data_IF_726531092223
#
_entry.id   IF_726531092223
#
_cell.length_a   1.000
_cell.length_b   1.000
_cell.length_c   1.000
_cell.angle_alpha   90.00
_cell.angle_beta   90.00
_cell.angle_gamma   90.00
#
_symmetry.space_group_name_H-M   'P 1'
#
loop_
_entity.id
_entity.type
_entity.pdbx_description
1 polymer ?
#
# COMPACT_ATOMS: atom_id res chain seq x y z
N UNK A 1 -35.79 -4.56 -21.95
CA UNK A 1 -34.80 -5.44 -22.05
C UNK A 1 -33.66 -4.69 -21.91
N UNK A 2 -32.75 -4.38 -20.87
CA UNK A 2 -31.55 -3.81 -21.07
C UNK A 2 -31.03 -3.87 -18.82
N UNK A 3 -29.96 -4.44 -19.15
CA UNK A 3 -29.21 -4.22 -18.07
C UNK A 3 -28.90 -4.47 -16.53
N UNK A 4 -29.14 -6.17 -16.51
CA UNK A 4 -28.43 -6.48 -15.10
C UNK A 4 -27.04 -6.29 -15.35
N UNK A 5 -26.68 -5.40 -14.64
CA UNK A 5 -25.33 -4.83 -14.36
C UNK A 5 -24.64 -4.43 -13.26
N UNK A 6 -23.96 -4.49 -12.77
CA UNK A 6 -22.69 -4.78 -11.60
C UNK A 6 -23.11 -4.41 -10.35
N UNK A 7 -23.98 -4.94 -9.54
CA UNK A 7 -23.93 -4.96 -8.04
C UNK A 7 -23.42 -5.42 -7.17
N UNK A 8 -22.34 -6.58 -7.85
CA UNK A 8 -21.12 -7.30 -7.07
C UNK A 8 -19.48 -7.04 -7.42
N UNK A 9 -19.53 -5.56 -7.64
CA UNK A 9 -17.39 -4.92 -7.79
C UNK A 9 -17.16 -3.83 -6.50
N UNK A 10 -18.26 -3.46 -5.92
CA UNK A 10 -17.93 -2.56 -5.13
C UNK A 10 -17.63 -2.62 -3.49
N UNK A 11 -18.01 -4.21 -2.80
CA UNK A 11 -17.91 -4.49 -2.19
C UNK A 11 -16.11 -5.14 -2.04
N UNK A 12 -15.42 -4.69 -1.31
CA UNK A 12 -14.31 -5.58 -1.02
C UNK A 12 -12.96 -5.46 -1.07
N UNK A 13 -12.80 -3.76 -1.13
CA UNK A 13 -11.25 -3.22 -1.20
C UNK A 13 -10.92 -2.57 0.41
N UNK A 14 -12.16 -1.26 0.27
CA UNK A 14 -12.01 -0.75 1.71
C UNK A 14 -12.29 -1.62 2.79
N UNK A 15 -13.55 -2.61 3.14
CA UNK A 15 -13.54 -3.61 4.15
C UNK A 15 -12.59 -4.80 4.14
N UNK A 16 -11.87 -4.86 3.08
CA UNK A 16 -10.76 -5.40 2.90
C UNK A 16 -9.62 -4.96 3.77
N UNK A 17 -9.01 -3.83 3.55
CA UNK A 17 -8.11 -2.81 4.51
C UNK A 17 -8.64 -2.37 5.81
N UNK A 18 -9.74 -2.59 5.52
CA UNK A 18 -10.67 -2.70 7.04
C UNK A 18 -10.12 -3.88 8.05
N UNK A 19 -10.47 -5.01 7.34
CA UNK A 19 -9.94 -6.09 7.88
C UNK A 19 -8.69 -6.42 8.37
N UNK A 20 -7.74 -6.18 7.20
CA UNK A 20 -6.26 -6.65 6.77
C UNK A 20 -5.65 -5.75 7.78
N UNK A 21 -5.80 -4.30 7.69
CA UNK A 21 -5.11 -3.42 8.88
C UNK A 21 -6.08 -3.14 10.38
N UNK A 22 -6.99 -3.96 10.33
CA UNK A 22 -7.40 -4.41 11.68
C UNK A 22 -6.48 -4.63 12.69
N UNK A 23 -6.19 -4.08 14.23
CA UNK A 23 -5.22 -4.42 14.91
C UNK A 23 -3.76 -4.16 14.62
N UNK A 24 -3.41 -4.00 13.46
CA UNK A 24 -1.89 -3.88 13.17
C UNK A 24 -1.65 -2.17 13.89
N UNK A 25 -2.70 -1.50 14.59
CA UNK A 25 -2.04 -0.32 15.60
C UNK A 25 -1.61 -0.78 16.48
N UNK A 26 -1.41 -2.47 17.46
CA UNK A 26 -1.25 -3.03 18.29
C UNK A 26 -0.04 -3.59 18.86
N UNK A 27 0.67 -3.55 17.40
CA UNK A 27 2.44 -3.71 17.78
C UNK A 27 3.36 -3.06 17.63
N UNK A 28 3.55 -2.87 19.56
CA UNK A 28 4.20 -2.39 20.27
C UNK A 28 5.42 -1.74 20.07
N UNK A 29 6.10 -2.88 18.92
CA UNK A 29 7.58 -2.88 19.22
C UNK A 29 8.37 -2.30 18.21
N UNK A 30 8.33 -1.03 17.91
CA UNK A 30 9.51 0.07 17.38
C UNK A 30 9.39 1.58 17.35
N UNK A 31 9.61 1.75 18.83
CA UNK A 31 9.61 3.07 19.08
C UNK A 31 11.09 3.43 18.42
N UNK A 32 9.97 4.91 17.41
CA UNK A 32 11.37 5.59 17.38
C UNK A 32 11.30 7.27 17.41
N UNK A 33 11.54 7.61 18.60
CA UNK A 33 11.32 9.06 19.50
C UNK A 33 11.08 9.93 18.85
N UNK A 34 10.49 10.47 18.29
CA UNK A 34 10.03 11.88 17.85
C UNK A 34 9.25 12.44 18.16
N UNK A 35 9.28 13.39 19.51
CA UNK A 35 7.85 14.05 20.21
C UNK A 35 7.38 13.19 21.35
N UNK A 36 7.00 13.97 22.45
CA UNK A 36 6.10 13.63 23.15
C UNK A 36 5.03 12.42 22.91
N UNK A 37 4.68 12.05 22.13
CA UNK A 37 3.48 11.26 21.52
C UNK A 37 3.71 9.85 21.17
N UNK A 38 3.05 9.01 21.76
CA UNK A 38 3.98 8.01 21.70
C UNK A 38 3.67 7.16 20.10
N UNK A 39 2.33 7.87 19.74
CA UNK A 39 1.99 7.08 18.47
C UNK A 39 2.87 7.76 17.16
N UNK A 40 3.56 8.56 17.15
CA UNK A 40 4.26 9.27 16.26
C UNK A 40 5.04 8.16 15.29
N UNK A 41 4.92 8.16 14.16
CA UNK A 41 5.77 7.32 13.18
C UNK A 41 6.66 8.18 12.82
N UNK A 42 6.43 9.30 11.87
CA UNK A 42 6.55 10.21 11.45
C UNK A 42 6.46 11.72 11.43
N UNK A 43 7.14 12.53 12.09
CA UNK A 43 6.64 14.26 12.10
C UNK A 43 7.59 15.11 11.40
N UNK A 44 7.06 15.73 10.00
CA UNK A 44 8.16 16.33 9.51
C UNK A 44 7.02 17.91 9.41
N UNK A 45 7.86 18.72 10.06
CA UNK A 45 7.54 20.29 10.17
C UNK A 45 8.46 21.14 9.07
N UNK A 46 7.48 22.02 8.78
CA UNK A 46 7.77 22.95 7.56
C UNK A 46 8.56 21.89 6.21
N UNK A 47 7.87 21.07 5.73
CA UNK A 47 7.91 20.41 4.45
C UNK A 47 8.10 21.48 3.36
N UNK A 48 8.99 21.07 2.92
CA UNK A 48 8.97 21.60 1.31
C UNK A 48 9.37 20.63 0.17
N UNK A 49 8.15 20.95 -0.70
CA UNK A 49 8.37 19.85 -1.98
C UNK A 49 7.97 20.65 -3.06
N UNK A 50 8.80 20.00 -4.17
CA UNK A 50 8.80 20.70 -5.25
C UNK A 50 8.77 19.35 -6.23
N UNK A 51 8.04 19.70 -8.00
CA UNK A 51 7.77 19.27 -8.95
C UNK A 51 7.76 19.53 -10.06
N UNK A 52 8.58 19.00 -11.19
CA UNK A 52 8.43 19.59 -12.29
C UNK A 52 8.58 20.84 -13.00
N UNK A 53 10.52 21.50 -12.96
CA UNK A 53 10.66 22.26 -13.37
C UNK A 53 10.86 23.52 -12.67
N UNK A 54 10.55 23.07 -11.50
CA UNK A 54 10.75 24.56 -10.07
C UNK A 54 9.14 24.73 -9.31
N UNK A 55 8.18 24.03 -9.65
CA UNK A 55 6.84 24.25 -9.28
C UNK A 55 6.48 23.65 -7.90
N UNK A 56 6.14 24.41 -6.90
CA UNK A 56 6.09 24.60 -5.31
C UNK A 56 4.65 23.41 -5.24
N UNK A 57 5.06 22.07 -4.66
CA UNK A 57 3.60 21.52 -3.94
C UNK A 57 3.33 21.50 -2.96
N UNK A 58 4.45 21.35 -2.45
CA UNK A 58 3.67 21.68 -0.50
C UNK A 58 4.69 23.12 -0.15
N UNK A 59 4.25 23.82 0.85
CA UNK A 59 4.91 24.96 1.44
C UNK A 59 4.77 25.27 2.59
N UNK A 60 5.68 24.95 3.55
CA UNK A 60 5.94 25.26 4.87
C UNK A 60 4.71 24.13 5.69
N UNK A 61 4.31 22.71 4.99
CA UNK A 61 3.76 21.86 5.51
C UNK A 61 3.99 21.11 6.39
N UNK A 62 3.21 20.67 7.37
CA UNK A 62 3.85 19.85 8.82
C UNK A 62 3.43 18.36 7.88
N UNK A 63 3.87 17.18 8.12
CA UNK A 63 3.69 16.21 7.24
C UNK A 63 3.81 15.30 8.90
N UNK A 64 2.41 14.51 9.22
CA UNK A 64 2.50 13.48 10.63
C UNK A 64 1.62 12.21 10.30
N UNK A 65 2.30 11.49 10.50
CA UNK A 65 1.47 10.09 10.76
C UNK A 65 1.92 9.23 11.79
N UNK A 66 0.98 8.52 12.20
CA UNK A 66 0.65 7.92 13.61
C UNK A 66 0.71 6.58 12.73
N UNK A 67 0.84 5.48 13.78
CA UNK A 67 1.26 4.38 14.35
C UNK A 67 -0.46 4.00 13.97
N UNK A 68 -0.63 2.65 12.90
CA UNK A 68 -2.47 2.61 13.15
C UNK A 68 -3.26 3.57 12.47
N UNK A 69 -3.02 4.37 12.29
CA UNK A 69 -4.15 5.63 11.31
C UNK A 69 -3.93 5.24 9.92
N UNK A 70 -5.05 5.78 9.44
CA UNK A 70 -5.48 5.61 7.41
C UNK A 70 -5.39 7.04 7.03
N UNK A 71 -4.54 7.61 6.27
CA UNK A 71 -4.90 8.88 5.98
C UNK A 71 -5.55 8.63 4.57
N UNK A 72 -6.10 9.82 3.93
CA UNK A 72 -6.69 10.07 2.46
C UNK A 72 -5.77 11.26 2.31
N UNK A 73 -5.82 10.84 1.21
CA UNK A 73 -4.78 12.78 0.29
C UNK A 73 -5.81 12.60 -0.65
N UNK A 74 -6.43 13.53 -0.19
CA UNK A 74 -7.65 14.39 -1.17
C UNK A 74 -7.23 15.47 -1.91
N UNK A 75 -7.74 15.72 -2.91
CA UNK A 75 -6.97 17.05 -4.06
C UNK A 75 -7.50 16.92 -5.65
N UNK A 76 -7.91 18.04 -6.55
CA UNK A 76 -7.84 17.92 -7.90
C UNK A 76 -7.01 16.79 -8.27
N UNK A 77 -7.30 16.55 -9.31
CA UNK A 77 -6.41 16.04 -10.66
C UNK A 77 -5.14 17.21 -10.76
N UNK A 78 -4.06 16.38 -10.80
CA UNK A 78 -2.66 17.34 -11.25
C UNK A 78 -2.27 17.67 -10.22
N UNK A 79 -3.02 17.80 -9.00
CA UNK A 79 -2.60 18.15 -7.51
C UNK A 79 -1.28 17.98 -7.06
N UNK A 80 -0.67 16.83 -7.48
CA UNK A 80 0.32 16.37 -7.49
C UNK A 80 0.48 15.09 -6.01
N UNK A 81 -0.87 14.64 -5.79
CA UNK A 81 -1.12 13.44 -4.91
C UNK A 81 0.00 12.34 -5.05
N UNK A 82 0.18 11.94 -6.55
CA UNK A 82 0.78 10.75 -6.48
C UNK A 82 2.63 11.35 -6.64
N UNK A 83 2.68 12.32 -6.63
CA UNK A 83 4.14 13.04 -6.65
C UNK A 83 4.59 13.14 -4.72
N UNK A 84 3.57 13.34 -4.31
CA UNK A 84 3.73 13.34 -2.75
C UNK A 84 4.25 11.58 -2.01
N UNK A 85 3.18 10.63 -2.88
CA UNK A 85 3.06 9.57 -2.20
C UNK A 85 4.45 8.42 -2.54
N UNK A 86 4.73 9.40 -3.92
CA UNK A 86 5.92 8.69 -4.91
C UNK A 86 7.08 9.14 -4.34
N UNK A 87 6.85 10.83 -3.58
CA UNK A 87 8.42 10.94 -2.99
C UNK A 87 8.52 10.54 -1.20
N UNK A 88 7.55 10.14 -0.93
CA UNK A 88 7.04 9.73 0.71
C UNK A 88 8.09 7.92 0.25
N UNK A 89 7.74 7.37 -0.41
CA UNK A 89 8.02 5.76 -0.92
C UNK A 89 9.03 5.63 -1.27
N UNK A 90 9.81 6.80 -1.98
CA UNK A 90 11.45 6.53 -2.27
C UNK A 90 12.01 6.89 -1.57
N UNK A 91 11.94 7.64 -0.43
CA UNK A 91 12.78 8.44 0.57
C UNK A 91 13.11 9.38 0.27
N UNK A 92 12.33 10.33 -1.09
CA UNK A 92 13.00 11.77 -1.23
C UNK A 92 12.61 13.00 -0.24
N UNK A 93 12.29 12.42 0.86
CA UNK A 93 11.62 13.44 2.03
C UNK A 93 12.74 12.89 3.27
N UNK A 94 13.73 13.44 3.00
CA UNK A 94 15.40 13.28 4.25
C UNK A 94 14.53 13.64 5.54
N UNK A 95 13.64 14.02 5.59
CA UNK A 95 13.48 14.48 7.60
C UNK A 95 12.45 12.96 7.70
N UNK A 96 12.13 11.96 7.00
CA UNK A 96 11.37 10.73 7.30
C UNK A 96 12.72 9.97 7.96
N UNK A 97 12.88 9.47 9.11
CA UNK A 97 13.67 8.20 9.87
C UNK A 97 14.03 7.31 8.75
N UNK A 98 15.17 6.50 8.30
CA UNK A 98 15.38 5.78 7.74
C UNK A 98 15.09 4.22 7.94
N UNK A 99 14.72 4.33 9.32
CA UNK A 99 14.27 3.34 9.78
C UNK A 99 13.03 3.09 9.39
N UNK A 100 11.83 4.28 9.21
CA UNK A 100 10.68 3.86 8.66
C UNK A 100 10.23 3.48 7.36
N UNK A 101 10.13 2.01 7.21
CA UNK A 101 10.05 1.18 5.64
C UNK A 101 8.48 1.67 4.84
N UNK A 102 8.59 2.49 4.09
CA UNK A 102 7.58 2.78 3.59
C UNK A 102 7.15 1.94 1.94
N UNK A 103 5.99 1.44 1.86
CA UNK A 103 5.70 0.42 1.23
C UNK A 103 5.04 0.90 -0.30
N UNK A 104 5.15 1.45 -1.43
CA UNK A 104 3.96 1.79 -2.63
C UNK A 104 3.56 0.50 -3.44
N UNK A 105 2.53 0.24 -3.09
CA UNK A 105 1.98 -0.85 -3.83
C UNK A 105 1.43 -0.38 -5.70
N UNK A 106 2.68 -0.58 -6.26
CA UNK A 106 2.20 -0.51 -7.66
C UNK A 106 1.45 -1.43 -8.69
N UNK A 107 0.07 -1.51 -9.30
CA UNK A 107 -0.19 -2.73 -10.01
C UNK A 107 0.18 -2.99 -11.30
N UNK A 108 1.33 -1.58 -11.53
CA UNK A 108 2.21 -1.91 -12.87
C UNK A 108 2.91 -2.98 -12.99
N UNK A 109 3.63 -3.22 -11.21
CA UNK A 109 4.33 -4.44 -11.67
C UNK A 109 4.19 -5.69 -11.98
N UNK A 110 2.96 -6.18 -11.89
CA UNK A 110 1.92 -7.09 -12.65
C UNK A 110 2.10 -7.44 -13.63
N UNK A 111 2.37 -5.87 -14.52
CA UNK A 111 2.45 -6.27 -16.24
C UNK A 111 3.53 -7.12 -16.90
N UNK A 112 4.84 -7.12 -15.75
CA UNK A 112 6.52 -7.71 -16.20
C UNK A 112 6.19 -9.04 -15.50
N UNK A 113 4.62 -9.59 -14.44
CA UNK A 113 4.18 -10.70 -14.16
C UNK A 113 3.62 -11.23 -14.47
N UNK A 114 2.92 -11.03 -15.57
CA UNK A 114 2.20 -11.74 -16.77
C UNK A 114 1.54 -12.94 -16.23
N UNK A 115 3.07 -13.94 -16.58
CA UNK A 115 2.85 -15.00 -17.04
C UNK A 115 2.86 -15.97 -15.71
N UNK A 116 3.35 -15.67 -14.78
CA UNK A 116 3.50 -15.75 -13.33
C UNK A 116 1.87 -16.30 -12.96
N UNK A 117 2.00 -17.34 -11.87
CA UNK A 117 0.93 -17.84 -11.27
C UNK A 117 0.69 -16.75 -10.08
N UNK A 118 -0.50 -16.86 -9.50
CA UNK A 118 -0.02 -16.09 -8.35
C UNK A 118 0.69 -16.28 -7.04
N UNK A 119 0.89 -17.33 -7.12
CA UNK A 119 1.63 -17.84 -6.42
C UNK A 119 3.24 -17.67 -6.69
N UNK A 120 3.91 -17.91 -7.48
CA UNK A 120 5.08 -17.50 -8.25
C UNK A 120 5.29 -16.52 -7.72
N UNK A 121 4.32 -15.24 -8.24
CA UNK A 121 4.34 -13.91 -8.18
C UNK A 121 4.99 -13.52 -6.71
N UNK A 122 3.88 -14.16 -5.86
CA UNK A 122 4.13 -13.64 -4.23
C UNK A 122 5.76 -14.16 -3.63
N UNK A 123 5.91 -15.30 -4.22
CA UNK A 123 7.25 -15.86 -3.89
C UNK A 123 7.85 -15.06 -4.36
N UNK A 124 8.35 -15.15 -5.63
CA UNK A 124 8.85 -13.78 -6.18
C UNK A 124 9.45 -12.68 -5.83
N UNK A 125 8.10 -11.82 -5.38
CA UNK A 125 8.00 -10.72 -4.72
C UNK A 125 8.41 -10.25 -3.26
N UNK A 126 8.13 -12.03 -2.35
CA UNK A 126 8.43 -11.74 -0.61
C UNK A 126 10.47 -11.87 -0.31
N UNK A 127 10.30 -10.70 0.06
CA UNK A 127 11.99 -11.33 1.33
C UNK A 127 12.33 -12.44 1.09
N UNK A 128 13.35 -12.73 0.88
CA UNK A 128 14.10 -13.99 1.38
C UNK A 128 13.92 -14.62 2.82
N UNK A 129 13.40 -16.15 2.83
CA UNK A 129 13.08 -16.25 4.25
C UNK A 129 11.65 -16.47 4.54
N UNK A 130 10.79 -16.02 3.89
CA UNK A 130 9.42 -15.97 4.14
C UNK A 130 9.16 -17.68 3.83
N UNK A 131 8.11 -18.21 4.49
CA UNK A 131 7.69 -19.79 4.46
C UNK A 131 6.52 -19.51 3.61
N UNK A 132 6.00 -20.58 3.42
CA UNK A 132 4.87 -20.64 2.31
C UNK A 132 3.78 -20.82 3.58
N UNK A 133 3.74 -21.16 4.79
CA UNK A 133 3.02 -20.67 5.77
C UNK A 133 2.36 -19.50 5.81
N UNK A 134 3.77 -18.52 5.87
CA UNK A 134 3.18 -16.74 5.95
C UNK A 134 2.62 -16.70 4.41
N UNK A 135 3.10 -16.91 3.44
CA UNK A 135 2.20 -16.55 2.14
C UNK A 135 0.74 -17.36 2.08
N UNK A 136 0.64 -18.05 2.71
CA UNK A 136 -0.88 -18.88 2.63
C UNK A 136 -1.33 -17.88 3.45
N UNK A 137 -1.19 -17.53 4.96
CA UNK A 137 -1.42 -16.63 6.54
C UNK A 137 -1.93 -15.22 5.59
N UNK A 138 -1.30 -14.77 4.64
CA UNK A 138 -1.05 -13.58 4.01
C UNK A 138 -2.01 -13.58 2.86
N UNK A 139 -1.84 -14.53 1.85
CA UNK A 139 -3.63 -14.48 1.13
C UNK A 139 -4.52 -15.07 1.56
N UNK A 140 -4.90 -15.77 2.61
CA UNK A 140 -6.02 -16.08 3.56
C UNK A 140 -6.55 -14.52 3.92
N UNK A 141 -5.96 -13.86 4.67
CA UNK A 141 -6.31 -12.07 5.21
C UNK A 141 -6.53 -11.27 3.97
N UNK A 142 -6.22 -11.76 3.02
CA UNK A 142 -6.82 -10.58 1.73
C UNK A 142 -7.79 -11.29 1.07
N UNK A 143 -8.49 -12.22 1.28
CA UNK A 143 -9.25 -13.10 0.96
C UNK A 143 -9.19 -13.81 -0.71
N UNK A 144 -7.66 -14.12 -0.64
CA UNK A 144 -7.49 -14.76 -1.94
C UNK A 144 -7.77 -16.34 -2.15
N UNK A 145 -8.45 -17.09 -2.52
CA UNK A 145 -8.89 -18.04 -2.86
C UNK A 145 -8.39 -19.06 -3.23
N UNK A 146 -7.48 -20.47 -2.92
CA UNK A 146 -7.09 -21.52 -3.40
C UNK A 146 -7.29 -21.62 -4.84
N UNK A 147 -8.21 -21.54 -5.48
CA UNK A 147 -8.61 -21.71 -6.63
C UNK A 147 -8.14 -20.62 -7.45
N UNK A 148 -7.86 -19.72 -7.13
CA UNK A 148 -7.40 -18.19 -8.09
C UNK A 148 -5.65 -18.22 -7.72
N UNK A 149 -5.24 -19.26 -6.64
CA UNK A 149 -3.40 -18.76 -6.50
C UNK A 149 -2.57 -19.77 -7.80
N UNK A 150 -3.37 -20.81 -8.39
CA UNK A 150 -2.95 -21.41 -9.49
C UNK A 150 -2.79 -20.63 -10.61
N UNK A 151 -3.84 -19.55 -11.05
CA UNK A 151 -3.93 -18.75 -12.01
C UNK A 151 -2.88 -17.42 -12.24
N UNK A 152 -2.67 -17.66 -13.52
CA UNK A 152 -1.71 -16.40 -13.90
C UNK A 152 -1.78 -15.21 -13.80
N UNK A 153 -1.21 -14.29 -13.44
CA UNK A 153 -1.72 -12.43 -13.21
C UNK A 153 -2.03 -12.31 -14.36
N UNK A 154 -2.18 -12.39 -15.55
CA UNK A 154 -3.05 -11.84 -16.24
C UNK A 154 -4.41 -12.27 -16.65
N UNK A 155 -4.80 -13.70 -15.94
CA UNK A 155 -6.12 -13.86 -16.12
C UNK A 155 -6.75 -13.54 -14.47
N UNK A 156 -6.32 -12.66 -13.61
CA UNK A 156 -7.00 -11.91 -12.07
C UNK A 156 -7.86 -10.74 -13.07
N UNK A 157 -9.17 -10.35 -12.49
CA UNK A 157 -9.54 -9.25 -12.23
C UNK A 157 -8.71 -8.13 -11.52
N UNK A 158 -8.96 -6.55 -12.07
CA UNK A 158 -8.49 -6.10 -11.42
C UNK A 158 -8.38 -5.88 -9.49
N UNK A 159 -9.99 -6.26 -9.18
CA UNK A 159 -9.99 -6.44 -7.25
C UNK A 159 -8.93 -7.66 -7.06
N UNK A 160 -9.02 -8.77 -8.06
CA UNK A 160 -7.44 -9.76 -7.60
C UNK A 160 -6.22 -9.38 -7.30
N UNK A 161 -6.00 -8.78 -8.57
CA UNK A 161 -4.80 -8.03 -8.79
C UNK A 161 -4.18 -7.29 -7.62
N UNK A 162 -5.41 -6.32 -6.85
CA UNK A 162 -5.32 -5.67 -5.99
C UNK A 162 -4.66 -6.47 -4.98
N UNK A 163 -5.50 -7.73 -4.54
CA UNK A 163 -5.58 -8.40 -3.48
C UNK A 163 -4.19 -9.44 -3.33
N UNK A 164 -3.92 -9.68 -4.97
CA UNK A 164 -2.44 -10.17 -4.57
C UNK A 164 -1.52 -8.99 -3.92
N UNK A 165 -1.76 -7.66 -4.41
CA UNK A 165 -0.59 -7.17 -4.37
C UNK A 165 -0.41 -6.69 -2.57
N UNK A 166 -1.81 -6.62 -2.37
CA UNK A 166 -1.64 -6.45 -0.49
C UNK A 166 -1.33 -7.53 -0.02
N UNK A 167 -1.56 -8.82 -0.31
CA UNK A 167 -0.62 -10.26 0.24
C UNK A 167 0.88 -9.96 -0.10
N UNK A 168 0.91 -9.58 -1.21
CA UNK A 168 2.58 -9.63 -1.40
C UNK A 168 3.17 -8.21 -0.20
N UNK A 169 2.44 -7.25 -0.28
CA UNK A 169 3.05 -6.07 0.24
C UNK A 169 2.78 -6.82 2.48
N UNK A 170 1.86 -7.64 2.65
CA UNK A 170 2.04 -7.91 4.12
C UNK A 170 2.90 -8.66 4.55
N UNK A 171 3.65 -9.13 3.47
CA UNK A 171 5.34 -10.40 3.51
C UNK A 171 6.44 -9.26 3.99
N UNK A 172 5.92 -8.13 3.27
CA UNK A 172 7.44 -7.46 3.05
C UNK A 172 7.55 -6.03 4.47
N UNK A 173 7.13 -6.62 5.49
CA UNK A 173 7.45 -5.62 6.78
C UNK A 173 7.51 -4.20 6.98
N UNK A 174 6.12 -3.43 6.42
CA UNK A 174 6.48 -2.44 6.37
C UNK A 174 5.55 -1.41 7.51
N UNK A 175 6.04 -0.08 7.75
CA UNK A 175 5.43 0.68 8.21
C UNK A 175 4.38 2.00 7.50
N UNK A 176 4.81 1.72 6.91
CA UNK A 176 3.84 2.68 6.13
C UNK A 176 3.67 1.86 4.80
N UNK A 177 2.11 2.01 4.19
CA UNK A 177 1.87 1.23 3.35
C UNK A 177 1.01 2.55 2.50
N UNK A 178 1.89 2.97 1.39
CA UNK A 178 0.79 3.79 0.18
C UNK A 178 -0.09 3.17 -0.70
N UNK A 179 -1.27 3.45 -0.80
CA UNK A 179 -2.30 2.86 -2.15
C UNK A 179 -2.70 4.27 -2.72
N UNK A 180 -1.72 3.81 -3.88
CA UNK A 180 -2.85 4.85 -5.01
C UNK A 180 -4.05 4.42 -5.77
N UNK A 181 -5.08 5.38 -6.00
CA UNK A 181 -6.40 4.70 -6.51
C UNK A 181 -6.80 3.33 -5.78
N UNK A 182 -6.79 2.80 -4.95
CA UNK A 182 -6.88 1.19 -4.59
C UNK A 182 -8.19 1.14 -4.47
N UNK A 183 -9.48 2.19 -4.77
CA UNK A 183 -10.46 1.50 -5.38
C UNK A 183 -11.39 1.44 -7.07
N UNK A 184 -10.04 2.40 -7.72
CA UNK A 184 -10.56 2.18 -8.96
C UNK A 184 -11.04 1.55 -10.43
N UNK A 185 -11.08 0.36 -9.92
CA UNK A 185 -11.35 -0.75 -10.61
C UNK A 185 -13.09 -1.76 -10.37
#
# INVERSE_FOLDING_TARGET
>A
MEAKGSALAALGVKELLDKVFEGVADEKDRAVNIGSDPDALVRVENLRMMYGGGNLLLKDTTLELKRGHRYGVVGRNGAGKTTLMNTVASGGISQIPKSVKTLHVRPEVLIAASDLTAVQFCKKDSPEGVSDAALEDALQKVGFPAAMQSKAVSELSGGWRMKLLLAAAMMRDCDVLLLDEPTNH
#
